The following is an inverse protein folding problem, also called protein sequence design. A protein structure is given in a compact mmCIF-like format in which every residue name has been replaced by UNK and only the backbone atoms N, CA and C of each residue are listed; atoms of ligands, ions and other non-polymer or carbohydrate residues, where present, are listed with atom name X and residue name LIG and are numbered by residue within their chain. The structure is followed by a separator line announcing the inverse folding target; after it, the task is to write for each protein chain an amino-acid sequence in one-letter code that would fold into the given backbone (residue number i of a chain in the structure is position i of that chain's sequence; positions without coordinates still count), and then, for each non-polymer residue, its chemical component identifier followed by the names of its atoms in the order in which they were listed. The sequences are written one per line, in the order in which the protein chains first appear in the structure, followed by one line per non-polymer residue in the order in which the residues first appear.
data_IF_668155504154
#
_entry.id   IF_668155504154
#
_cell.length_a   1.000
_cell.length_b   1.000
_cell.length_c   1.000
_cell.angle_alpha   90.00
_cell.angle_beta   90.00
_cell.angle_gamma   90.00
#
_symmetry.space_group_name_H-M   'P 1'
#
loop_
_entity.id
_entity.type
_entity.pdbx_description
1 polymer ?
#
# COMPACT_ATOMS: atom_id res chain seq x y z
N UNK A 1 14.65 -17.70 15.59
CA UNK A 1 14.98 -16.82 14.71
C UNK A 1 13.79 -16.78 13.03
N UNK A 2 12.66 -16.22 13.46
CA UNK A 2 11.53 -15.64 12.59
C UNK A 2 12.66 -15.15 11.35
N UNK A 3 11.72 -16.56 10.04
CA UNK A 3 12.63 -16.21 9.04
C UNK A 3 11.20 -15.48 7.94
N UNK A 4 12.07 -14.10 6.90
CA UNK A 4 11.77 -12.77 6.43
C UNK A 4 11.16 -13.25 5.26
N UNK A 5 10.06 -12.81 4.42
CA UNK A 5 10.27 -12.89 3.01
C UNK A 5 10.18 -11.34 3.16
N UNK A 6 10.80 -10.54 2.30
CA UNK A 6 10.52 -9.18 1.56
C UNK A 6 10.49 -9.61 -0.13
N UNK A 7 9.38 -8.85 -0.36
CA UNK A 7 9.11 -8.28 -1.96
C UNK A 7 9.22 -7.05 -2.41
N UNK A 8 10.03 -7.09 -3.32
CA UNK A 8 10.51 -5.64 -3.58
C UNK A 8 10.12 -5.36 -5.53
N UNK A 9 8.77 -4.64 -5.81
CA UNK A 9 8.34 -4.53 -6.68
C UNK A 9 8.81 -3.42 -7.43
N UNK A 10 9.29 -3.29 -8.64
CA UNK A 10 10.20 -2.42 -8.92
C UNK A 10 9.72 -2.14 -10.39
N UNK A 11 9.79 -0.93 -11.08
CA UNK A 11 9.28 -0.27 -12.42
C UNK A 11 10.10 -1.57 -13.77
N UNK A 12 11.22 -2.52 -13.57
CA UNK A 12 11.74 -3.69 -13.98
C UNK A 12 11.88 -5.07 -13.90
N UNK A 13 10.67 -5.45 -12.68
CA UNK A 13 10.45 -6.98 -12.41
C UNK A 13 10.62 -6.60 -10.35
N UNK A 14 10.34 -8.07 -10.16
CA UNK A 14 10.07 -8.34 -9.00
C UNK A 14 11.80 -8.97 -8.33
N UNK A 15 11.78 -8.45 -7.49
CA UNK A 15 12.96 -9.07 -6.30
C UNK A 15 12.60 -9.52 -5.36
N UNK A 16 12.83 -11.01 -4.78
CA UNK A 16 12.26 -11.23 -3.54
C UNK A 16 13.99 -11.83 -2.32
N UNK A 17 13.61 -11.51 -1.21
CA UNK A 17 14.50 -11.43 -0.41
C UNK A 17 14.14 -12.16 0.84
N UNK A 18 15.01 -12.94 1.28
CA UNK A 18 14.84 -13.88 2.55
C UNK A 18 16.16 -13.72 3.76
N UNK A 19 15.63 -13.85 4.43
CA UNK A 19 16.37 -13.54 5.94
C UNK A 19 15.84 -14.15 6.93
N UNK A 20 16.48 -15.05 7.50
CA UNK A 20 16.66 -15.50 9.12
C UNK A 20 17.37 -15.04 9.87
N UNK A 21 16.71 -14.07 10.91
CA UNK A 21 17.10 -13.54 11.39
C UNK A 21 17.20 -11.79 11.42
N UNK A 22 17.08 -11.28 9.98
CA UNK A 22 17.11 -9.93 9.75
C UNK A 22 18.48 -9.38 9.81
N UNK A 23 19.28 -10.24 9.50
CA UNK A 23 20.87 -9.79 9.81
C UNK A 23 21.49 -9.62 8.46
N UNK A 24 21.48 -10.58 7.72
CA UNK A 24 21.28 -10.61 6.28
C UNK A 24 20.46 -10.95 5.33
N UNK A 25 20.51 -10.26 4.29
CA UNK A 25 19.87 -10.84 3.22
C UNK A 25 20.38 -11.59 1.88
N UNK A 26 19.47 -12.42 1.11
CA UNK A 26 19.64 -13.32 0.23
C UNK A 26 18.75 -13.13 -0.60
N UNK A 27 19.05 -12.69 -1.86
CA UNK A 27 17.89 -11.66 -2.81
C UNK A 27 17.79 -12.54 -4.42
N UNK A 28 16.59 -12.69 -4.42
CA UNK A 28 16.95 -13.21 -6.20
C UNK A 28 16.14 -12.43 -6.72
N UNK A 29 16.10 -12.33 -7.86
CA UNK A 29 15.54 -11.74 -8.98
C UNK A 29 16.70 -11.34 -10.34
N UNK A 30 15.98 -10.67 -11.24
CA UNK A 30 14.46 -10.40 -11.44
C UNK A 30 13.17 -11.46 -11.37
N UNK A 31 12.31 -11.17 -10.85
CA UNK A 31 11.15 -11.93 -11.51
C UNK A 31 10.76 -10.94 -12.62
N UNK A 32 9.73 -11.68 -13.45
CA UNK A 32 8.74 -10.60 -14.52
C UNK A 32 10.13 -9.12 -15.26
N UNK A 33 11.32 -10.01 -15.37
CA UNK A 33 11.79 -8.92 -16.58
C UNK A 33 10.61 -7.96 -17.18
N UNK A 34 11.78 -6.43 -17.33
CA UNK A 34 10.82 -5.51 -18.05
C UNK A 34 9.13 -5.10 -17.81
N UNK A 35 8.61 -6.57 -16.63
CA UNK A 35 7.11 -6.02 -16.08
C UNK A 35 7.14 -4.81 -14.94
N UNK A 36 6.62 -3.81 -14.78
CA UNK A 36 6.95 -3.32 -13.93
C UNK A 36 5.58 -3.96 -12.75
N UNK A 37 5.74 -3.84 -11.37
CA UNK A 37 5.37 -4.48 -10.38
C UNK A 37 5.01 -3.48 -9.55
N UNK A 38 3.88 -3.38 -9.38
CA UNK A 38 2.95 -2.22 -8.47
C UNK A 38 2.53 -2.46 -7.43
N UNK A 39 1.99 -3.98 -7.42
CA UNK A 39 1.86 -4.81 -5.77
C UNK A 39 2.01 -5.88 -6.16
N UNK A 40 1.98 -6.71 -4.73
CA UNK A 40 2.52 -7.74 -4.45
C UNK A 40 1.41 -7.61 -2.98
N UNK A 41 0.81 -8.79 -2.76
CA UNK A 41 0.33 -9.63 -2.31
C UNK A 41 0.73 -10.86 -1.02
N UNK A 42 0.87 -10.90 0.13
CA UNK A 42 2.02 -12.19 0.52
C UNK A 42 0.26 -12.43 1.45
N UNK A 43 -0.13 -13.90 1.28
CA UNK A 43 -1.07 -14.60 2.20
C UNK A 43 -1.42 -15.39 3.01
N UNK A 44 -0.43 -15.17 4.31
CA UNK A 44 -0.11 -16.49 5.16
C UNK A 44 -1.04 -17.32 5.68
N UNK A 45 -2.27 -17.17 5.90
CA UNK A 45 -3.80 -17.03 6.15
C UNK A 45 -3.52 -18.82 5.85
N UNK A 46 -3.53 -19.50 4.80
CA UNK A 46 -3.83 -21.07 4.35
C UNK A 46 -2.43 -21.95 4.89
N UNK A 47 -2.18 -23.04 4.33
CA UNK A 47 -1.14 -24.22 4.86
C UNK A 47 0.19 -23.73 4.49
N UNK A 48 0.29 -22.86 3.21
CA UNK A 48 1.59 -22.17 3.38
C UNK A 48 1.21 -21.25 2.50
N UNK A 49 2.32 -20.05 2.39
CA UNK A 49 2.42 -18.98 2.11
C UNK A 49 2.25 -18.65 0.46
N UNK A 50 1.13 -18.06 0.02
CA UNK A 50 0.61 -17.83 -1.13
C UNK A 50 1.23 -16.28 -1.34
N UNK A 51 1.96 -16.14 -2.85
CA UNK A 51 2.69 -14.65 -2.75
C UNK A 51 1.95 -14.36 -4.31
N UNK A 52 1.29 -13.35 -4.47
CA UNK A 52 0.20 -12.42 -5.66
C UNK A 52 1.13 -11.63 -5.91
N UNK A 53 1.67 -11.50 -7.25
CA UNK A 53 2.65 -10.07 -8.04
C UNK A 53 1.48 -9.96 -9.00
N UNK A 54 1.09 -8.61 -9.33
CA UNK A 54 0.74 -7.80 -9.98
C UNK A 54 1.64 -6.82 -10.97
N UNK A 55 1.97 -7.35 -12.46
CA UNK A 55 2.62 -6.38 -13.03
C UNK A 55 2.33 -6.35 -14.44
N UNK A 56 2.86 -5.19 -14.72
CA UNK A 56 2.39 -4.70 -16.26
C UNK A 56 3.57 -4.41 -17.17
N UNK A 57 3.10 -5.00 -17.94
CA UNK A 57 4.15 -5.52 -19.56
C UNK A 57 3.63 -4.58 -20.51
N UNK A 58 4.81 -3.42 -21.09
CA UNK A 58 4.45 -2.63 -22.11
C UNK A 58 4.01 -3.17 -23.59
N UNK A 59 4.45 -4.33 -23.60
CA UNK A 59 4.04 -5.49 -24.89
C UNK A 59 3.00 -6.03 -24.19
N UNK A 60 2.67 -7.13 -24.21
CA UNK A 60 1.16 -7.82 -23.08
C UNK A 60 0.68 -7.61 -22.20
N UNK A 61 0.95 -5.98 -21.61
CA UNK A 61 -0.44 -5.80 -20.35
C UNK A 61 -0.26 -6.17 -19.32
N UNK A 62 -0.98 -5.77 -18.46
CA UNK A 62 -1.65 -6.52 -17.21
C UNK A 62 -1.43 -7.69 -16.59
N UNK A 63 -1.14 -8.08 -16.20
CA UNK A 63 -1.41 -9.62 -15.45
C UNK A 63 -0.93 -9.58 -13.51
N UNK A 64 -1.87 -10.91 -13.48
CA UNK A 64 -1.47 -11.14 -11.82
C UNK A 64 -0.69 -12.38 -11.66
N UNK A 65 0.28 -12.60 -11.12
CA UNK A 65 1.20 -14.00 -10.83
C UNK A 65 1.35 -14.45 -10.15
N UNK A 66 0.86 -15.51 -9.68
CA UNK A 66 1.04 -16.72 -7.81
C UNK A 66 1.74 -17.38 -7.93
N UNK A 67 2.73 -17.22 -6.94
CA UNK A 67 3.45 -18.09 -6.42
C UNK A 67 2.69 -19.23 -5.02
N UNK A 68 2.84 -19.95 -5.22
CA UNK A 68 2.97 -21.19 -3.86
C UNK A 68 3.51 -21.81 -3.27
N UNK A 69 5.05 -21.51 -3.83
CA UNK A 69 6.39 -21.95 -3.29
C UNK A 69 7.82 -21.16 -2.54
N UNK A 70 6.90 -19.98 -2.52
CA UNK A 70 7.54 -18.96 -2.27
C UNK A 70 8.83 -17.86 -3.13
N UNK A 71 8.10 -17.60 -4.20
CA UNK A 71 8.70 -17.57 -5.51
C UNK A 71 9.61 -17.92 -6.46
N UNK A 72 9.61 -19.66 -6.30
CA UNK A 72 10.86 -20.53 -6.98
C UNK A 72 10.03 -20.55 -7.69
N UNK A 73 8.88 -20.87 -8.29
CA UNK A 73 7.85 -21.08 -10.01
C UNK A 73 6.66 -19.98 -9.79
N UNK A 74 6.17 -19.27 -10.51
CA UNK A 74 5.21 -18.50 -11.24
C UNK A 74 4.54 -18.86 -11.72
N UNK A 75 3.14 -18.87 -11.90
CA UNK A 75 2.29 -18.77 -12.56
C UNK A 75 1.30 -18.17 -12.82
N UNK A 76 1.23 -17.98 -13.96
CA UNK A 76 0.30 -17.06 -15.03
C UNK A 76 -0.98 -17.68 -15.16
N UNK A 77 -2.32 -17.01 -14.70
CA UNK A 77 -3.33 -17.77 -15.25
C UNK A 77 -3.53 -17.56 -16.39
N UNK A 78 -4.39 -18.46 -17.35
CA UNK A 78 -4.72 -19.34 -18.57
C UNK A 78 -5.96 -17.68 -19.64
N UNK A 79 -6.47 -17.43 -18.34
CA UNK A 79 -7.00 -16.27 -19.05
C UNK A 79 -6.85 -15.01 -17.97
N UNK A 80 -6.80 -13.61 -17.99
CA UNK A 80 -6.85 -12.89 -17.17
C UNK A 80 -7.18 -12.89 -16.28
N UNK A 81 -6.85 -12.84 -15.04
CA UNK A 81 -7.47 -13.00 -13.74
C UNK A 81 -8.25 -11.49 -13.16
N UNK A 82 -7.77 -10.41 -13.66
CA UNK A 82 -8.12 -9.23 -13.33
C UNK A 82 -8.90 -8.69 -14.60
N UNK A 83 -10.42 -8.59 -14.97
CA UNK A 83 -10.90 -8.51 -16.65
C UNK A 83 -11.99 -7.57 -16.35
N UNK A 84 -11.57 -6.81 -16.83
CA UNK A 84 -13.57 -5.60 -17.15
C UNK A 84 -14.48 -6.21 -18.07
N UNK A 85 -15.60 -6.26 -17.37
CA UNK A 85 -16.91 -6.97 -18.47
C UNK A 85 -16.86 -6.01 -19.91
N UNK A 86 -17.25 -6.89 -20.53
CA UNK A 86 -18.05 -6.62 -21.55
C UNK A 86 -18.91 -5.30 -21.38
N UNK A 87 -18.94 -4.07 -22.37
CA UNK A 87 -19.82 -3.58 -22.02
C UNK A 87 -19.24 -2.26 -20.79
N UNK A 88 -18.29 -2.63 -19.93
CA UNK A 88 -17.53 -1.03 -19.96
C UNK A 88 -16.67 -0.26 -20.60
N UNK A 89 -16.37 -0.94 -21.60
CA UNK A 89 -15.52 -0.04 -22.88
C UNK A 89 -14.29 0.59 -22.20
N UNK A 90 -14.05 -0.29 -21.05
CA UNK A 90 -12.71 -0.41 -20.64
C UNK A 90 -11.52 -1.01 -20.39
N UNK A 91 -10.34 -0.81 -20.30
CA UNK A 91 -9.38 -1.82 -20.43
C UNK A 91 -8.42 -2.24 -18.82
N UNK A 92 -8.33 -3.47 -18.20
CA UNK A 92 -7.20 -2.76 -17.53
C UNK A 92 -5.91 -2.51 -17.68
N UNK A 93 -5.77 -1.60 -17.02
CA UNK A 93 -4.39 -0.65 -17.13
C UNK A 93 -3.34 -1.15 -16.33
N UNK A 94 -3.65 -1.37 -15.22
CA UNK A 94 -3.07 -2.19 -13.70
C UNK A 94 -3.41 -2.48 -12.59
N UNK A 95 -2.74 -2.97 -11.63
CA UNK A 95 -3.47 -3.55 -10.25
C UNK A 95 -2.63 -2.75 -9.35
N UNK A 96 -3.15 -1.73 -8.96
CA UNK A 96 -2.24 -1.11 -7.49
C UNK A 96 -1.98 -1.67 -6.72
N UNK A 97 -3.10 -2.74 -6.14
CA UNK A 97 -3.17 -3.14 -4.74
C UNK A 97 -3.39 -4.53 -5.11
N UNK A 98 -2.66 -5.67 -4.55
CA UNK A 98 -3.33 -7.03 -4.01
C UNK A 98 -3.58 -7.45 -2.50
N UNK A 99 -4.51 -7.38 -1.69
CA UNK A 99 -4.76 -7.42 -0.28
C UNK A 99 -5.42 -8.69 0.12
N UNK A 100 -4.62 -9.71 0.27
CA UNK A 100 -5.35 -10.38 1.17
C UNK A 100 -6.54 -10.18 2.36
N UNK A 101 -7.70 -10.81 2.66
CA UNK A 101 -8.46 -10.04 3.45
C UNK A 101 -8.74 -10.96 5.04
N UNK A 102 -9.57 -10.00 5.68
CA UNK A 102 -8.93 -10.88 7.43
C UNK A 102 -9.45 -12.60 7.23
N UNK A 103 -8.83 -12.50 8.82
CA UNK A 103 -8.45 -14.54 8.79
C UNK A 103 -9.48 -15.04 8.95
N UNK A 104 -10.91 -14.44 8.79
CA UNK A 104 -12.41 -15.21 8.87
C UNK A 104 -12.41 -15.50 7.13
N UNK A 105 -12.05 -15.12 6.12
CA UNK A 105 -11.81 -14.95 4.83
C UNK A 105 -10.88 -16.02 4.03
N UNK A 106 -10.46 -16.52 4.51
CA UNK A 106 -9.29 -17.40 3.58
C UNK A 106 -9.50 -17.66 2.25
N UNK A 107 -8.47 -17.38 1.29
CA UNK A 107 -9.05 -17.34 0.13
C UNK A 107 -9.45 -16.10 -0.91
N UNK A 108 -9.75 -15.29 0.47
CA UNK A 108 -10.60 -13.99 -0.37
C UNK A 108 -9.44 -12.57 -0.72
N UNK A 109 -9.44 -12.36 -1.82
CA UNK A 109 -8.22 -11.51 -1.86
C UNK A 109 -8.37 -10.42 -3.06
N UNK A 110 -8.82 -9.11 -2.48
CA UNK A 110 -9.22 -7.73 -3.10
C UNK A 110 -8.26 -7.64 -3.73
N UNK A 111 -8.38 -6.49 -5.45
CA UNK A 111 -7.49 -5.88 -6.25
C UNK A 111 -8.35 -4.86 -6.66
N UNK A 112 -7.31 -3.84 -6.33
CA UNK A 112 -7.40 -2.20 -6.89
C UNK A 112 -6.97 -1.82 -7.81
N UNK A 113 -7.78 -1.41 -8.98
CA UNK A 113 -7.10 -1.09 -10.10
C UNK A 113 -6.83 0.21 -10.59
N UNK A 114 -5.93 0.22 -11.90
CA UNK A 114 -6.23 1.65 -12.30
C UNK A 114 -6.96 0.78 -14.12
N UNK A 115 -7.94 1.42 -14.99
CA UNK A 115 -8.84 2.85 -13.96
C UNK A 115 -9.52 2.16 -13.08
N UNK A 116 -9.74 3.53 -12.06
CA UNK A 116 -10.48 3.14 -10.78
C UNK A 116 -11.69 2.05 -10.50
N UNK A 117 -11.40 0.69 -10.21
CA UNK A 117 -12.34 -0.09 -9.79
C UNK A 117 -11.78 -1.22 -8.82
N UNK A 118 -12.90 -1.98 -8.46
CA UNK A 118 -12.27 -3.12 -7.30
C UNK A 118 -12.82 -4.41 -7.90
N UNK A 119 -12.23 -5.23 -7.63
CA UNK A 119 -12.16 -6.74 -7.72
C UNK A 119 -12.03 -7.68 -6.47
N UNK A 120 -12.67 -8.82 -6.37
CA UNK A 120 -12.35 -9.77 -5.26
C UNK A 120 -12.55 -11.21 -6.12
N UNK A 121 -11.87 -11.67 -5.30
CA UNK A 121 -11.40 -13.29 -5.80
C UNK A 121 -11.46 -14.02 -4.11
N UNK A 122 -12.62 -15.07 -4.40
CA UNK A 122 -12.83 -16.44 -3.73
C UNK A 122 -11.65 -17.72 -3.82
N UNK A 123 -10.66 -17.15 -4.41
CA UNK A 123 -10.02 -18.17 -4.96
C UNK A 123 -8.42 -18.56 -4.73
N UNK A 124 -8.10 -17.70 -4.06
CA UNK A 124 -6.50 -17.13 -3.47
C UNK A 124 -5.92 -16.35 -4.64
N UNK A 125 -6.81 -15.54 -5.54
CA UNK A 125 -6.20 -14.62 -6.18
C UNK A 125 -6.50 -15.25 -8.03
N UNK A 126 -6.74 -16.45 -8.26
CA UNK A 126 -6.68 -17.05 -9.69
C UNK A 126 -7.48 -16.58 -10.75
N UNK A 127 -8.78 -16.22 -10.17
CA UNK A 127 -10.02 -15.46 -10.59
C UNK A 127 -10.23 -14.09 -9.52
N UNK A 128 -10.92 -13.06 -10.36
CA UNK A 128 -11.36 -11.90 -9.56
C UNK A 128 -12.78 -11.37 -10.24
N UNK A 129 -13.23 -11.18 -9.42
CA UNK A 129 -15.10 -10.86 -9.79
C UNK A 129 -15.00 -9.68 -9.83
N UNK A 130 -15.61 -9.06 -10.08
CA UNK A 130 -15.72 -7.48 -10.40
C UNK A 130 -16.16 -6.67 -9.56
N UNK A 131 -16.50 -5.59 -8.72
CA UNK A 131 -17.67 -5.05 -7.63
C UNK A 131 -18.11 -4.12 -8.37
N UNK A 132 -18.98 -4.22 -9.37
CA UNK A 132 -20.15 -3.49 -9.83
C UNK A 132 -20.97 -2.31 -8.97
N UNK A 133 -21.18 -2.34 -7.67
CA UNK A 133 -21.55 -1.31 -7.27
C UNK A 133 -20.52 -0.08 -6.67
N UNK A 134 -19.35 -0.79 -6.70
CA UNK A 134 -18.54 0.47 -6.56
C UNK A 134 -18.22 1.58 -8.05
N UNK A 135 -18.33 0.36 -8.80
CA UNK A 135 -18.24 0.69 -10.31
C UNK A 135 -19.28 1.65 -11.02
N UNK A 136 -20.81 1.30 -10.59
CA UNK A 136 -21.74 1.81 -10.65
C UNK A 136 -22.27 3.27 -10.05
N UNK A 137 -21.46 3.31 -8.63
CA UNK A 137 -21.50 4.24 -7.96
C UNK A 137 -22.00 5.59 -8.60
N UNK A 138 -22.99 6.76 -8.44
CA UNK A 138 -23.57 8.02 -8.69
C UNK A 138 -21.96 9.29 -8.71
N UNK A 139 -21.20 8.35 -8.11
CA UNK A 139 -20.01 10.01 -7.77
C UNK A 139 -18.92 9.78 -8.25
N UNK A 140 -18.68 8.10 -9.39
CA UNK A 140 -17.46 7.86 -9.83
C UNK A 140 -17.30 8.69 -11.47
N UNK A 141 -17.81 8.95 -12.08
CA UNK A 141 -18.04 9.59 -13.03
C UNK A 141 -17.17 10.89 -13.18
N UNK A 142 -17.07 11.56 -11.66
CA UNK A 142 -17.00 13.03 -11.46
C UNK A 142 -15.12 12.76 -10.97
N UNK A 143 -14.98 11.16 -10.37
CA UNK A 143 -13.52 11.32 -9.85
C UNK A 143 -12.64 11.62 -10.72
N UNK A 144 -10.89 12.18 -9.88
CA UNK A 144 -10.71 13.00 -11.22
C UNK A 144 -9.30 12.02 -11.39
N UNK A 145 -8.46 12.08 -12.53
CA UNK A 145 -7.09 11.43 -12.26
C UNK A 145 -5.95 12.53 -11.60
N UNK A 146 -5.21 11.78 -10.49
CA UNK A 146 -4.22 12.34 -10.53
C UNK A 146 -2.39 12.12 -11.65
N UNK A 147 -1.98 12.52 -11.31
CA UNK A 147 -0.37 12.25 -11.97
C UNK A 147 0.14 10.84 -12.04
N UNK A 148 -0.67 9.82 -11.01
CA UNK A 148 -0.73 8.19 -11.21
C UNK A 148 -1.82 7.87 -12.13
N UNK A 149 -2.56 8.45 -12.68
CA UNK A 149 -3.95 7.77 -13.42
C UNK A 149 -4.88 7.89 -12.25
N UNK A 150 -6.17 7.47 -12.39
CA UNK A 150 -7.31 7.35 -11.79
C UNK A 150 -7.04 6.18 -11.05
N UNK A 151 -7.07 5.68 -9.91
CA UNK A 151 -6.91 4.25 -9.31
C UNK A 151 -7.23 4.04 -7.77
N UNK A 152 -8.06 2.72 -7.68
CA UNK A 152 -8.68 2.56 -6.39
C UNK A 152 -6.85 1.29 -5.84
N UNK A 153 -6.08 1.92 -5.01
CA UNK A 153 -4.92 1.87 -4.63
C UNK A 153 -4.74 1.07 -3.18
N UNK A 154 -5.73 1.53 -2.16
CA UNK A 154 -5.91 1.16 -1.18
C UNK A 154 -7.22 0.72 -0.57
N UNK A 155 -7.41 -1.24 -0.09
CA UNK A 155 -8.47 -1.59 0.21
C UNK A 155 -7.91 -1.80 1.90
N UNK A 156 -8.89 -1.46 2.71
CA UNK A 156 -8.90 -2.02 3.90
C UNK A 156 -10.20 -3.10 4.32
N UNK A 157 -9.93 -3.96 5.19
CA UNK A 157 -10.73 -5.13 5.81
C UNK A 157 -11.02 -4.71 7.08
N UNK A 158 -12.37 -5.08 7.62
CA UNK A 158 -12.24 -5.29 9.04
C UNK A 158 -12.08 -6.62 9.77
N UNK A 159 -11.29 -7.08 10.87
CA UNK A 159 -10.86 -8.39 11.28
C UNK A 159 -12.13 -8.33 12.18
N UNK A 160 -12.91 -7.55 12.63
CA UNK A 160 -14.12 -7.90 13.13
C UNK A 160 -15.24 -8.59 12.50
N UNK A 161 -15.53 -8.19 11.39
CA UNK A 161 -16.62 -8.21 10.22
C UNK A 161 -15.89 -8.02 8.64
N UNK A 162 -16.14 -8.81 8.36
CA UNK A 162 -15.44 -9.47 6.68
C UNK A 162 -16.71 -8.61 5.82
N UNK A 163 -17.64 -8.16 6.10
CA UNK A 163 -18.70 -7.41 5.52
C UNK A 163 -18.07 -5.91 5.24
N UNK A 164 -17.40 -5.00 6.01
CA UNK A 164 -17.04 -3.97 6.46
C UNK A 164 -15.78 -3.71 5.94
N UNK A 165 -15.94 -2.67 4.97
CA UNK A 165 -14.66 -2.48 3.55
C UNK A 165 -14.65 -1.30 3.54
N UNK A 166 -13.46 -0.61 3.19
CA UNK A 166 -12.90 0.75 3.11
C UNK A 166 -12.06 0.77 1.88
N UNK A 167 -12.05 1.87 1.01
CA UNK A 167 -11.42 2.05 -0.36
C UNK A 167 -10.71 3.09 -0.16
N UNK A 168 -9.50 3.56 -0.92
CA UNK A 168 -9.32 4.47 -0.94
C UNK A 168 -9.10 4.76 -2.84
N UNK A 169 -9.44 6.01 -3.07
CA UNK A 169 -9.59 6.46 -4.40
C UNK A 169 -8.65 7.46 -4.54
N UNK A 170 -7.56 7.59 -5.44
CA UNK A 170 -6.52 9.09 -6.00
C UNK A 170 -6.97 8.96 -7.51
N UNK A 171 -7.90 10.18 -7.86
CA UNK A 171 -8.66 10.75 -6.75
C UNK A 171 -9.76 10.69 -6.70
N UNK A 172 -10.77 10.99 -5.81
CA UNK A 172 -12.55 10.46 -5.41
C UNK A 172 -12.60 10.69 -3.81
N UNK A 173 -11.36 9.87 -3.30
CA UNK A 173 -11.26 10.01 -1.88
C UNK A 173 -11.63 8.52 -0.91
N UNK A 174 -12.08 8.63 0.23
CA UNK A 174 -12.41 7.11 0.68
C UNK A 174 -13.48 6.83 0.78
N UNK A 175 -13.98 5.66 0.03
CA UNK A 175 -15.35 4.83 0.38
C UNK A 175 -15.71 4.52 1.49
N UNK A 176 -16.20 4.10 1.92
CA UNK A 176 -16.59 2.47 3.24
C UNK A 176 -17.85 1.70 2.85
N UNK A 177 -17.89 0.78 2.71
CA UNK A 177 -19.48 -0.10 2.67
C UNK A 177 -19.38 -1.18 4.08
N UNK A 178 -20.59 -1.63 4.58
CA UNK A 178 -20.62 -2.25 5.94
C UNK A 178 -21.49 -3.20 5.13
N UNK A 179 -21.64 -3.63 3.98
CA UNK A 179 -22.46 -4.78 3.60
C UNK A 179 -22.00 -5.80 2.25
N UNK A 180 -20.55 -5.77 2.85
CA UNK A 180 -19.42 -6.94 1.82
C UNK A 180 -19.29 -6.09 0.35
N UNK A 181 -19.25 -4.76 -0.10
CA UNK A 181 -19.18 -4.04 -1.00
C UNK A 181 -20.27 -4.26 -1.82
N UNK A 182 -21.52 -4.26 -1.11
CA UNK A 182 -23.15 -4.17 -2.36
C UNK A 182 -23.72 -3.24 -2.06
N UNK A 183 -23.06 -1.99 -1.05
CA UNK A 183 -23.22 -0.55 -1.53
C UNK A 183 -22.21 0.21 -0.72
N UNK A 184 -21.83 1.70 -1.53
CA UNK A 184 -21.02 2.64 -0.89
C UNK A 184 -20.99 3.58 -0.43
N UNK A 185 -20.16 4.36 0.49
CA UNK A 185 -20.79 5.89 1.10
C UNK A 185 -19.30 6.53 1.00
N UNK A 186 -19.30 7.71 0.96
CA UNK A 186 -18.39 8.66 1.04
C UNK A 186 -17.97 8.83 2.27
N UNK A 187 -16.66 9.03 2.50
CA UNK A 187 -15.97 8.87 4.19
C UNK A 187 -15.05 9.74 4.60
N UNK A 188 -14.89 10.70 4.28
CA UNK A 188 -14.23 11.91 3.87
C UNK A 188 -14.26 13.42 4.86
N UNK A 189 -15.22 12.72 5.70
CA UNK A 189 -15.43 14.33 7.12
C UNK A 189 -13.83 14.61 7.10
N UNK A 190 -13.76 15.65 7.40
CA UNK A 190 -12.41 16.40 7.71
C UNK A 190 -10.99 15.82 6.76
N UNK A 191 -11.14 15.22 5.93
CA UNK A 191 -10.07 15.38 4.88
C UNK A 191 -9.93 16.46 4.11
N UNK A 192 -8.75 17.26 3.62
CA UNK A 192 -8.93 18.26 2.71
C UNK A 192 -8.34 18.27 1.50
N UNK A 193 -9.27 18.50 0.61
CA UNK A 193 -8.97 18.63 -0.90
C UNK A 193 -8.39 19.97 -1.40
N UNK A 194 -6.74 20.28 -0.99
CA UNK A 194 -6.34 21.30 -0.98
C UNK A 194 -6.57 22.43 -2.60
N UNK A 195 -6.31 21.45 -3.70
CA UNK A 195 -6.38 21.59 -5.15
C UNK A 195 -7.88 21.89 -5.30
N UNK A 196 -8.83 21.96 -4.68
CA UNK A 196 -10.61 22.29 -5.02
C UNK A 196 -10.36 23.65 -4.13
N UNK A 197 -11.62 24.37 -4.76
CA UNK A 197 -12.58 25.03 -4.84
C UNK A 197 -13.07 25.38 -3.05
N UNK A 198 -13.72 24.03 -3.19
CA UNK A 198 -13.96 23.69 -1.67
C UNK A 198 -12.99 22.82 -0.84
N UNK A 199 -12.30 23.68 -0.32
CA UNK A 199 -11.30 22.61 0.82
C UNK A 199 -11.54 21.43 1.57
N UNK A 200 -13.17 21.11 1.76
CA UNK A 200 -13.73 20.15 2.42
C UNK A 200 -14.78 19.23 1.99
N UNK A 201 -14.16 18.95 0.41
CA UNK A 201 -15.84 18.47 -0.12
C UNK A 201 -16.31 16.87 0.18
N UNK A 202 -17.29 16.86 0.14
CA UNK A 202 -17.82 15.30 0.11
C UNK A 202 -17.22 14.41 -0.54
N UNK A 203 -16.48 14.55 -1.28
CA UNK A 203 -15.72 13.72 -2.34
C UNK A 203 -14.63 14.34 -3.20
N UNK A 204 -13.71 14.17 -4.21
CA UNK A 204 -12.53 14.49 -4.71
C UNK A 204 -11.59 14.55 -4.11
N UNK A 205 -10.82 14.15 -2.66
CA UNK A 205 -9.87 14.36 -2.23
C UNK A 205 -8.67 13.24 -2.96
N UNK A 206 -7.54 13.44 -2.77
CA UNK A 206 -6.67 12.72 -3.40
C UNK A 206 -5.92 11.66 -2.35
N UNK A 207 -6.77 10.98 -2.04
CA UNK A 207 -5.98 10.12 -0.56
C UNK A 207 -4.65 9.00 -1.45
N UNK A 208 -3.80 9.40 -0.66
CA UNK A 208 -2.42 8.07 -0.92
C UNK A 208 -2.28 7.07 -0.30
N UNK A 209 -2.65 6.75 0.91
CA UNK A 209 -2.46 5.41 1.50
C UNK A 209 -3.78 5.00 2.76
N UNK A 210 -3.79 4.56 3.09
CA UNK A 210 -4.73 4.23 4.71
C UNK A 210 -4.33 2.88 5.26
N UNK A 211 -3.94 3.09 6.70
CA UNK A 211 -3.56 1.86 7.34
C UNK A 211 -4.39 1.68 8.59
N UNK A 212 -5.15 0.46 8.81
CA UNK A 212 -5.55 0.43 10.49
C UNK A 212 -4.66 -0.22 11.49
N UNK A 213 -4.77 0.36 12.65
CA UNK A 213 -4.73 0.18 14.01
C UNK A 213 -4.72 -1.27 14.34
N UNK A 214 -3.61 -2.03 14.27
CA UNK A 214 -3.49 -3.30 15.16
C UNK A 214 -4.61 -3.62 16.24
N UNK A 215 -4.60 -2.55 17.43
CA UNK A 215 -5.22 -2.79 18.24
C UNK A 215 -6.70 -2.53 18.50
N UNK A 216 -6.84 -0.64 17.92
CA UNK A 216 -7.85 -0.65 17.95
C UNK A 216 -8.70 -0.34 16.51
N UNK A 217 -9.22 -1.52 16.07
CA UNK A 217 -9.90 -1.52 14.69
C UNK A 217 -10.95 -0.15 13.89
N UNK A 218 -10.99 0.86 14.93
CA UNK A 218 -12.27 1.78 14.58
C UNK A 218 -10.86 2.96 14.28
N UNK A 219 -9.61 2.68 14.73
CA UNK A 219 -8.40 4.14 14.40
C UNK A 219 -8.03 3.41 13.25
N UNK A 220 -8.02 4.33 12.31
CA UNK A 220 -7.39 4.31 11.10
C UNK A 220 -6.39 5.57 10.65
N UNK A 221 -5.01 5.29 10.02
CA UNK A 221 -4.37 6.64 9.57
C UNK A 221 -4.54 6.36 8.38
N UNK A 222 -4.35 8.18 7.69
CA UNK A 222 -4.19 8.22 6.67
C UNK A 222 -3.32 9.17 5.85
N UNK A 223 -2.94 8.73 4.86
CA UNK A 223 -1.83 10.28 3.94
C UNK A 223 -2.37 10.48 2.90
N UNK A 224 -2.83 11.59 3.02
CA UNK A 224 -3.54 12.21 2.07
C UNK A 224 -2.71 13.21 0.98
N UNK A 225 -3.06 13.39 -0.18
CA UNK A 225 -2.15 14.66 -0.87
C UNK A 225 -1.52 15.45 0.26
N UNK A 226 -2.34 16.49 0.78
CA UNK A 226 -1.66 17.23 1.79
C UNK A 226 -2.21 16.83 2.97
N UNK A 227 -1.52 16.46 3.87
CA UNK A 227 -1.81 16.15 5.31
C UNK A 227 -1.53 14.50 5.73
N UNK A 228 -1.16 14.49 7.12
CA UNK A 228 -1.39 13.18 7.62
C UNK A 228 -2.90 13.13 8.71
N UNK A 229 -3.58 12.21 8.38
CA UNK A 229 -5.24 11.78 9.23
C UNK A 229 -4.88 10.65 10.02
N UNK A 230 -5.64 10.96 11.13
CA UNK A 230 -6.38 9.64 11.46
C UNK A 230 -7.77 10.02 12.44
N UNK A 231 -8.62 9.04 11.89
CA UNK A 231 -10.03 8.62 12.38
C UNK A 231 -9.85 7.62 13.65
N UNK A 232 -10.99 8.06 14.56
CA UNK A 232 -10.93 6.84 15.81
C UNK A 232 -12.59 6.35 15.70
N UNK A 233 -12.89 6.34 14.85
CA UNK A 233 -14.45 5.94 14.53
C UNK A 233 -14.77 5.85 13.23
N UNK A 234 -13.98 5.00 12.77
CA UNK A 234 -13.75 3.39 11.30
C UNK A 234 -13.86 4.87 10.22
N UNK A 235 -13.84 5.50 10.34
CA UNK A 235 -13.18 6.65 9.07
C UNK A 235 -14.65 7.64 8.87
N UNK A 236 -15.36 7.15 9.73
CA UNK A 236 -16.67 8.24 9.66
C UNK A 236 -16.07 10.25 10.05
N UNK A 237 -14.90 10.79 10.43
CA UNK A 237 -14.52 11.45 10.82
C UNK A 237 -12.90 10.93 10.59
N UNK A 238 -12.36 12.37 10.10
CA UNK A 238 -10.35 12.32 9.80
C UNK A 238 -10.07 13.65 10.87
N UNK A 239 -9.14 13.55 11.70
CA UNK A 239 -8.51 14.79 12.36
C UNK A 239 -7.17 14.70 11.70
N UNK A 240 -6.76 15.45 11.36
CA UNK A 240 -4.93 15.70 11.35
C UNK A 240 -4.18 16.22 12.52
N UNK A 241 -2.92 15.10 12.27
CA UNK A 241 -2.11 14.58 12.99
C UNK A 241 -0.67 14.74 12.38
N UNK A 242 -0.51 15.77 11.42
CA UNK A 242 0.88 15.68 10.35
C UNK A 242 1.32 17.48 10.84
N UNK A 243 0.64 17.92 12.07
CA UNK A 243 1.04 19.15 11.70
C UNK A 243 2.48 19.76 12.25
N UNK A 244 3.59 18.25 12.91
CA UNK A 244 4.92 18.55 13.57
C UNK A 244 5.57 17.91 12.81
N UNK A 245 5.04 17.89 11.54
CA UNK A 245 6.33 17.09 9.97
C UNK A 245 6.37 18.13 9.58
N UNK A 246 7.69 17.73 9.22
CA UNK A 246 8.76 18.67 7.97
C UNK A 246 7.72 19.12 7.08
N UNK A 247 7.13 18.23 6.59
CA UNK A 247 6.08 18.29 5.56
C UNK A 247 4.52 17.74 5.82
N UNK A 248 3.33 18.41 4.77
CA UNK A 248 2.49 17.42 4.89
C UNK A 248 2.16 16.71 3.87
N UNK A 249 2.91 17.09 2.72
CA UNK A 249 2.80 15.99 1.38
C UNK A 249 3.70 14.77 1.34
N UNK A 250 3.33 13.62 1.11
CA UNK A 250 4.05 12.32 1.46
C UNK A 250 2.65 11.09 0.72
N UNK A 251 3.35 9.77 0.47
CA UNK A 251 2.68 8.80 -0.32
C UNK A 251 2.22 7.90 0.66
N UNK A 252 3.25 7.15 1.96
CA UNK A 252 3.03 6.36 2.48
C UNK A 252 2.54 6.36 3.67
N UNK A 253 1.69 5.47 4.59
CA UNK A 253 1.87 5.22 5.99
C UNK A 253 1.35 4.08 6.00
N UNK A 254 2.07 3.45 7.28
CA UNK A 254 2.37 1.99 7.68
C UNK A 254 2.39 1.77 8.97
N UNK A 255 1.96 1.09 9.80
CA UNK A 255 1.67 0.93 11.82
C UNK A 255 2.65 -0.37 12.06
N UNK A 256 2.51 -0.06 13.57
CA UNK A 256 3.24 -1.12 13.56
C UNK A 256 2.32 -2.68 13.87
N UNK A 257 2.90 -3.90 13.36
CA UNK A 257 1.67 -4.84 13.30
C UNK A 257 1.12 -5.54 14.58
N UNK A 258 1.46 -4.46 15.98
CA UNK A 258 1.00 -5.40 17.17
C UNK A 258 0.74 -4.20 18.36
N UNK A 259 1.20 -2.68 17.91
CA UNK A 259 1.23 -1.92 19.23
C UNK A 259 -0.07 -0.93 18.32
N UNK A 260 -0.80 -0.31 19.15
CA UNK A 260 -1.80 0.82 18.93
C UNK A 260 -1.22 1.46 19.08
N UNK A 261 -1.08 2.87 17.72
CA UNK A 261 -0.62 4.31 18.04
C UNK A 261 0.65 4.38 17.29
N UNK A 262 1.21 2.86 17.06
CA UNK A 262 2.24 3.72 16.18
C UNK A 262 2.65 3.59 14.52
N UNK A 263 2.86 4.55 14.39
CA UNK A 263 2.87 4.63 12.63
C UNK A 263 4.28 5.16 12.15
N UNK A 264 4.16 5.18 10.95
CA UNK A 264 5.65 5.40 10.00
C UNK A 264 5.16 6.13 8.76
N UNK A 265 5.63 7.04 9.22
CA UNK A 265 5.55 7.69 7.36
C UNK A 265 6.91 8.45 7.30
N UNK A 266 7.12 8.78 5.93
CA UNK A 266 7.72 9.00 4.79
C UNK A 266 7.95 11.03 4.15
N UNK A 267 7.72 11.99 4.73
CA UNK A 267 7.50 12.80 4.00
C UNK A 267 7.82 13.37 3.23
N UNK A 268 7.75 14.02 1.75
CA UNK A 268 8.22 14.91 0.89
C UNK A 268 7.43 16.54 0.95
N UNK A 269 8.75 17.16 0.41
CA UNK A 269 8.07 18.57 0.01
C UNK A 269 7.03 19.20 -0.41
N UNK A 270 6.35 18.79 -1.25
CA UNK A 270 4.95 18.64 -1.70
C UNK A 270 4.85 17.91 -3.54
N UNK A 271 3.56 18.28 -4.23
CA UNK A 271 3.37 17.39 -5.00
C UNK A 271 4.30 17.85 -6.44
N UNK A 272 5.03 18.82 -6.32
CA UNK A 272 5.72 19.28 -7.36
C UNK A 272 6.75 18.60 -7.87
N UNK A 273 7.85 19.32 -6.62
CA UNK A 273 9.13 18.66 -6.60
C UNK A 273 9.04 17.54 -5.50
N UNK A 274 8.46 16.90 -5.03
CA UNK A 274 8.69 15.71 -4.42
C UNK A 274 10.04 15.30 -3.96
N UNK A 275 10.85 16.21 -3.42
CA UNK A 275 12.15 15.26 -2.47
C UNK A 275 11.75 15.32 -1.34
N UNK A 276 12.26 14.62 -0.48
CA UNK A 276 12.63 14.46 1.07
C UNK A 276 12.74 15.83 1.45
N UNK A 277 12.61 16.28 2.81
CA UNK A 277 12.40 17.53 3.06
C UNK A 277 13.94 17.95 3.26
N UNK A 278 14.12 19.01 2.85
CA UNK A 278 15.73 19.18 3.55
C UNK A 278 16.71 18.48 2.73
N UNK A 279 16.38 17.27 1.15
CA UNK A 279 16.99 16.49 1.18
C UNK A 279 17.52 15.50 2.10
N UNK A 280 17.04 14.83 3.26
CA UNK A 280 17.04 14.04 4.13
C UNK A 280 16.72 12.90 3.92
N UNK A 281 16.71 11.77 4.22
CA UNK A 281 16.16 10.34 3.83
C UNK A 281 15.95 9.99 6.00
N UNK A 282 15.03 10.26 5.68
CA UNK A 282 14.29 10.34 7.27
C UNK A 282 12.58 9.74 7.39
N UNK A 283 12.62 8.56 8.16
CA UNK A 283 10.89 7.81 8.66
C UNK A 283 10.95 8.76 9.85
N UNK A 284 9.59 9.52 9.64
CA UNK A 284 8.93 9.70 11.03
C UNK A 284 8.06 8.52 11.54
N UNK A 285 8.23 8.41 13.13
CA UNK A 285 6.88 7.63 14.04
C UNK A 285 6.54 8.72 14.88
N UNK A 286 5.49 7.80 15.59
CA UNK A 286 4.55 8.49 16.01
C UNK A 286 5.02 6.97 17.24
N UNK A 287 4.60 7.33 18.50
CA UNK A 287 4.26 5.99 19.55
C UNK A 287 2.61 6.47 19.85
N UNK A 288 2.18 7.81 19.68
CA UNK A 288 0.98 8.20 20.37
C UNK A 288 -0.40 8.73 19.52
N UNK A 289 -0.27 7.46 18.59
CA UNK A 289 -1.56 8.35 17.48
C UNK A 289 -1.50 9.29 17.02
N UNK A 290 -0.01 9.65 16.79
CA UNK A 290 -0.05 11.44 15.98
C UNK A 290 -0.21 12.59 16.53
N UNK A 291 -0.11 12.46 18.30
CA UNK A 291 -0.20 13.34 18.87
C UNK A 291 1.67 13.97 18.63
N UNK A 292 3.01 13.49 18.53
CA UNK A 292 3.79 13.56 18.42
C UNK A 292 4.64 12.65 17.47
N UNK A 293 5.53 13.35 17.02
CA UNK A 293 6.78 12.96 15.75
C UNK A 293 8.00 12.78 16.15
N UNK A 294 8.51 12.23 15.58
CA UNK A 294 9.74 11.72 15.91
C UNK A 294 10.86 11.51 14.70
N UNK A 295 11.84 11.88 14.55
CA UNK A 295 12.82 11.50 13.29
C UNK A 295 13.50 10.58 13.55
N UNK A 296 13.75 9.26 12.47
CA UNK A 296 14.44 7.86 12.57
C UNK A 296 15.28 7.66 11.68
N UNK A 297 16.59 8.11 11.58
CA UNK A 297 17.27 8.65 10.44
C UNK A 297 18.66 7.51 10.97
N UNK A 298 18.80 7.17 12.04
CA UNK A 298 19.93 6.06 12.36
C UNK A 298 20.28 5.19 11.57
N UNK A 299 21.42 5.13 10.75
CA UNK A 299 22.05 4.26 9.50
C UNK A 299 21.68 4.59 8.39
N UNK A 300 20.47 5.83 8.60
CA UNK A 300 20.16 6.33 6.86
C UNK A 300 21.53 7.32 6.50
N UNK A 301 21.43 7.88 5.13
CA UNK A 301 22.19 8.49 4.36
C UNK A 301 22.27 9.43 5.24
N UNK A 302 23.56 10.38 5.62
CA UNK A 302 23.65 11.65 6.22
C UNK A 302 23.58 13.09 4.57
N UNK A 303 24.35 12.22 3.77
CA UNK A 303 24.37 13.34 2.41
C UNK A 303 22.72 13.92 1.95
N UNK A 304 22.42 14.40 0.73
CA UNK A 304 21.51 15.11 0.02
C UNK A 304 21.36 13.89 -0.64
N UNK A 305 19.84 13.43 -0.34
CA UNK A 305 19.12 12.01 -0.68
C UNK A 305 17.90 12.88 -1.33
N UNK A 306 17.71 12.35 -2.58
CA UNK A 306 16.33 12.72 -3.68
C UNK A 306 15.40 11.35 -3.40
N UNK A 307 15.41 10.23 -2.78
CA UNK A 307 14.72 9.02 -3.15
C UNK A 307 13.50 9.28 -2.81
N UNK A 308 12.35 9.37 -3.18
CA UNK A 308 10.74 9.34 -2.94
C UNK A 308 10.75 7.91 -2.18
N UNK A 309 9.69 7.62 -1.27
CA UNK A 309 9.02 6.67 -0.78
C UNK A 309 7.78 6.31 -1.16
N UNK A 310 6.91 5.56 -2.42
CA UNK A 310 5.95 5.66 -3.10
C UNK A 310 4.67 5.07 -1.97
N UNK A 311 3.30 5.04 -1.85
CA UNK A 311 2.41 4.67 -1.26
C UNK A 311 2.57 3.63 -0.63
N UNK A 312 3.05 2.27 -1.24
CA UNK A 312 3.02 1.19 -0.74
C UNK A 312 5.01 0.80 -0.71
N UNK A 313 5.31 1.56 -0.85
CA UNK A 313 6.63 1.42 0.04
C UNK A 313 7.47 1.46 0.88
N UNK A 314 6.44 1.32 1.74
CA UNK A 314 6.71 1.28 3.22
C UNK A 314 5.68 0.19 3.86
N UNK A 315 6.27 -0.59 4.28
CA UNK A 315 5.67 -1.70 5.42
C UNK A 315 6.11 -2.48 6.39
N UNK A 316 5.46 -3.30 7.24
CA UNK A 316 6.10 -4.08 8.73
C UNK A 316 5.83 -5.55 8.14
N UNK A 317 7.13 -5.84 8.91
CA UNK A 317 6.55 -7.26 9.37
C UNK A 317 5.85 -7.89 10.54
N UNK A 318 5.76 -9.00 10.32
CA UNK A 318 4.91 -9.33 11.98
C UNK A 318 5.99 -9.99 12.51
N UNK A 319 7.25 -9.69 13.02
CA UNK A 319 8.07 -10.69 13.93
C UNK A 319 7.87 -10.06 15.10
N UNK A 320 8.83 -10.48 15.95
CA UNK A 320 9.44 -9.66 17.30
C UNK A 320 10.40 -9.50 17.37
N UNK A 321 11.37 -8.13 18.07
CA UNK A 321 10.71 -7.22 17.13
C UNK A 321 10.70 -6.82 15.62
N UNK A 322 9.51 -5.98 15.28
CA UNK A 322 9.14 -5.81 14.09
C UNK A 322 9.91 -5.24 13.25
N UNK A 323 9.92 -5.93 12.24
CA UNK A 323 10.83 -4.89 11.36
C UNK A 323 10.08 -3.89 10.24
N UNK A 324 11.04 -2.85 9.56
CA UNK A 324 10.20 -2.03 9.12
C UNK A 324 11.27 -1.50 7.92
N UNK A 325 10.46 -1.62 6.62
CA UNK A 325 11.00 -1.38 5.55
C UNK A 325 10.67 -0.33 4.35
N UNK A 326 11.34 -0.10 3.65
CA UNK A 326 10.82 0.69 3.10
C UNK A 326 11.62 1.06 1.61
N UNK A 327 11.42 1.17 0.19
CA UNK A 327 11.99 1.17 -1.16
C UNK A 327 11.82 2.53 -1.87
N UNK A 328 12.75 3.47 -2.15
CA UNK A 328 12.58 4.47 -2.70
C UNK A 328 12.59 4.81 -4.25
N UNK A 329 12.42 5.56 -5.07
CA UNK A 329 12.59 5.83 -6.43
C UNK A 329 14.17 5.95 -6.91
N UNK A 330 15.36 5.94 -5.98
CA UNK A 330 16.67 5.58 -6.52
C UNK A 330 17.14 4.44 -6.73
N UNK A 331 15.96 3.21 -6.43
CA UNK A 331 16.58 2.07 -6.65
C UNK A 331 16.97 1.18 -5.27
N UNK A 332 17.30 2.23 -4.35
CA UNK A 332 17.43 1.59 -2.49
C UNK A 332 16.49 1.15 -1.95
N UNK A 333 17.09 -0.19 -1.35
CA UNK A 333 16.14 -0.39 0.30
C UNK A 333 16.71 -0.53 1.16
N UNK A 334 16.22 -0.18 2.18
CA UNK A 334 16.42 -0.11 3.36
C UNK A 334 15.77 -0.84 4.54
N UNK A 335 16.26 -1.68 5.43
CA UNK A 335 15.24 -2.35 6.62
C UNK A 335 16.19 -2.13 7.48
N UNK A 336 14.88 -1.79 8.83
CA UNK A 336 15.23 -1.92 10.56
C UNK A 336 15.12 -3.31 10.71
N UNK A 337 15.36 -3.73 12.01
CA UNK A 337 15.11 -5.10 12.47
C UNK A 337 14.60 -4.74 13.98
N UNK A 338 14.69 -3.63 14.23
CA UNK A 338 14.20 -2.68 15.61
C UNK A 338 13.01 -1.52 15.66
N UNK A 339 12.47 -1.95 14.86
CA UNK A 339 11.43 -0.69 14.96
C UNK A 339 10.98 0.46 14.70
N UNK A 340 12.40 0.18 13.32
CA UNK A 340 12.47 1.56 12.89
C UNK A 340 13.88 2.65 13.82
N UNK A 341 14.36 1.78 15.15
CA UNK A 341 15.67 2.68 15.48
C UNK A 341 16.67 2.48 14.64
N UNK A 342 17.01 1.54 14.24
CA UNK A 342 17.93 1.62 13.31
C UNK A 342 18.21 1.16 12.00
N UNK A 343 18.47 1.77 11.13
CA UNK A 343 18.46 1.16 9.52
C UNK A 343 19.40 0.73 9.06
N UNK A 344 19.47 0.09 7.87
CA UNK A 344 20.83 -0.68 7.04
C UNK A 344 19.87 -0.98 5.68
N UNK A 345 20.71 -0.43 4.67
CA UNK A 345 20.88 -0.59 3.18
C UNK A 345 20.57 -1.94 2.98
N UNK A 346 19.73 -2.30 2.23
CA UNK A 346 20.01 -3.85 1.99
C UNK A 346 20.13 -4.46 0.53
N UNK A 347 19.58 -3.47 -0.25
CA UNK A 347 19.57 -3.12 -1.66
C UNK A 347 20.06 -2.30 -2.54
N UNK A 348 20.46 -1.78 -3.29
CA UNK A 348 21.16 -0.78 -3.78
C UNK A 348 21.13 -0.72 -5.36
N UNK A 349 21.31 0.13 -6.47
CA UNK A 349 21.00 -0.25 -7.92
C UNK A 349 19.93 -0.88 -8.28
N UNK A 350 18.84 -1.13 -7.70
CA UNK A 350 17.61 -1.50 -8.55
C UNK A 350 16.78 -0.32 -9.34
N UNK A 351 16.19 -1.38 -10.16
CA UNK A 351 15.10 0.28 -11.17
C UNK A 351 14.20 0.86 -9.79
N UNK A 352 13.59 1.83 -10.14
CA UNK A 352 12.62 2.59 -9.52
C UNK A 352 12.01 1.51 -8.81
N UNK A 353 11.64 1.57 -7.00
CA UNK A 353 11.04 1.23 -6.43
C UNK A 353 9.65 1.10 -6.55
N UNK A 354 8.34 0.50 -6.60
CA UNK A 354 7.24 0.86 -6.56
C UNK A 354 6.20 0.33 -5.51
N UNK A 355 6.97 -0.80 -4.90
CA UNK A 355 6.21 -1.37 -3.33
C UNK A 355 7.00 -2.18 -3.02
N UNK A 356 6.81 -2.33 -1.38
CA UNK A 356 7.89 -3.74 -0.67
C UNK A 356 6.59 -4.52 0.20
N UNK A 357 6.99 -5.37 0.38
CA UNK A 357 5.74 -6.26 1.02
C UNK A 357 6.94 -7.09 2.23
N UNK A 358 6.90 -7.32 3.38
CA UNK A 358 7.33 -8.28 3.96
C UNK A 358 6.44 -9.40 5.26
N UNK A 359 6.83 -10.38 5.56
CA UNK A 359 5.90 -10.93 6.05
C UNK A 359 7.00 -12.54 6.91
N UNK A 360 6.81 -12.32 8.07
CA UNK A 360 7.47 -14.00 8.67
C UNK A 360 6.67 -15.05 8.27
N UNK A 361 7.38 -15.83 7.49
CA UNK A 361 7.15 -16.95 6.49
C UNK A 361 7.57 -18.72 7.76
N UNK A 362 6.82 -19.08 8.10
CA UNK A 362 7.26 -20.10 8.99
C UNK A 362 6.92 -20.04 10.61
#
# INVERSE_FOLDING_TARGET
MNDVLLAIGTRKGLFLGRSGGRGGWDLTGPHFPMQAVYSVGIDTRGDRPRLLAGADSSHWGPSVFRSDDLGAAWHEPAEPAVKFPEGTGTSLERVWQLQPAGPDEPGVVYAGTQPGALFRSEDGGETFAFVRSLWDHPQRPEWGEGFGGQAVHTVVTDPRDPRALMVAVSSGGVYRSADGGESWEPSNSGLKAEFLPDQYPEFGQCVHKIARDPVDPDRLYLQNHGGVYRSDDGGTHWTEIGKDLPADFGFAVTVHPRRGGVVYVFPASDGSDRYPPEYRCRVFRTEDAGATWEERCAGLPGEPHYGVVLRDALRTDDADPAGVYFGNRNGEVYASADEGESWRQIARHLPDVLCVRAAVIG
#
